data_IF_225153035663
#
_entry.id   IF_225153035663
#
_cell.length_a   1.000
_cell.length_b   1.000
_cell.length_c   1.000
_cell.angle_alpha   90.00
_cell.angle_beta   90.00
_cell.angle_gamma   90.00
#
_symmetry.space_group_name_H-M   'P 1'
#
loop_
_entity.id
_entity.type
_entity.pdbx_description
1 polymer ?
#
# COMPACT_ATOMS: atom_id res chain seq x y z
N UNK A 1 -14.39 21.63 -12.17
CA UNK A 1 -14.51 20.32 -11.90
C UNK A 1 -13.88 19.90 -12.92
N UNK A 2 -12.48 18.98 -12.72
CA UNK A 2 -11.42 18.44 -12.99
C UNK A 2 -12.00 18.12 -14.06
N UNK A 3 -11.13 17.96 -15.31
CA UNK A 3 -11.69 17.48 -17.11
C UNK A 3 -11.70 15.96 -16.78
N UNK A 4 -12.11 15.05 -17.42
CA UNK A 4 -12.53 13.51 -17.67
C UNK A 4 -10.70 13.53 -17.86
N UNK A 5 -10.25 13.07 -17.37
CA UNK A 5 -8.92 12.08 -17.73
C UNK A 5 -8.96 10.90 -17.80
N UNK A 6 -8.61 10.42 -19.63
CA UNK A 6 -8.74 9.53 -19.98
C UNK A 6 -7.84 8.43 -19.60
N UNK A 7 -6.87 8.70 -18.53
CA UNK A 7 -6.15 7.55 -17.69
C UNK A 7 -6.06 7.92 -16.33
N UNK A 8 -6.12 7.10 -15.99
CA UNK A 8 -5.56 7.65 -14.01
C UNK A 8 -4.12 7.63 -13.68
N UNK A 9 -3.30 8.57 -12.93
CA UNK A 9 -1.90 8.54 -12.70
C UNK A 9 -1.93 7.87 -11.77
N UNK A 10 -0.71 6.82 -11.38
CA UNK A 10 -0.45 6.18 -10.35
C UNK A 10 -0.51 6.51 -9.01
N UNK A 11 -0.32 7.90 -9.11
CA UNK A 11 -0.05 8.69 -7.20
C UNK A 11 0.81 7.87 -6.53
N UNK A 12 1.67 8.16 -6.68
CA UNK A 12 2.98 7.61 -5.78
C UNK A 12 2.98 8.55 -4.33
N UNK A 13 2.24 7.98 -3.28
CA UNK A 13 2.08 8.72 -2.20
C UNK A 13 3.14 8.18 -1.05
N UNK A 14 3.53 7.08 -0.87
CA UNK A 14 4.28 6.45 -0.31
C UNK A 14 5.46 5.30 -0.37
N UNK A 15 6.68 5.28 -0.32
CA UNK A 15 7.78 4.71 -0.38
C UNK A 15 8.14 3.93 0.97
N UNK A 16 8.77 2.59 1.40
CA UNK A 16 9.14 1.92 2.07
C UNK A 16 10.59 1.12 1.50
N UNK A 17 11.35 1.42 2.25
CA UNK A 17 13.06 0.17 2.39
C UNK A 17 12.73 -0.76 3.21
N UNK A 18 13.07 -2.06 2.10
CA UNK A 18 12.92 -3.58 3.67
C UNK A 18 14.75 -2.77 4.52
N UNK A 19 14.64 -3.80 5.44
CA UNK A 19 15.68 -3.26 6.31
C UNK A 19 17.10 -3.78 5.77
N UNK A 20 16.99 -5.05 5.13
CA UNK A 20 17.78 -5.46 4.57
C UNK A 20 18.45 -4.70 2.65
N UNK A 21 17.97 -3.23 2.98
CA UNK A 21 18.53 -2.45 1.46
C UNK A 21 17.87 -3.32 -0.13
N UNK A 22 17.26 -4.06 -0.01
CA UNK A 22 17.15 -5.23 -1.06
C UNK A 22 15.90 -4.68 -1.49
N UNK A 23 14.89 -4.60 -0.96
CA UNK A 23 13.23 -4.22 -1.98
C UNK A 23 12.89 -2.70 -1.66
N UNK A 24 12.39 -1.62 -2.40
CA UNK A 24 11.48 -0.70 -2.36
C UNK A 24 9.98 -0.92 -2.54
N UNK A 25 9.23 -0.93 -1.96
CA UNK A 25 7.61 -0.55 -1.97
C UNK A 25 7.33 0.39 -2.24
N UNK A 26 6.41 0.42 -3.29
CA UNK A 26 5.81 1.59 -3.87
C UNK A 26 4.05 1.59 -3.99
N UNK A 27 3.62 2.68 -3.56
CA UNK A 27 2.13 2.92 -3.18
C UNK A 27 1.64 3.76 -4.25
N UNK A 28 1.20 2.98 -5.36
CA UNK A 28 0.72 3.82 -6.27
C UNK A 28 -0.99 3.69 -6.20
N UNK A 29 -1.49 5.01 -5.24
CA UNK A 29 -2.86 5.46 -4.58
C UNK A 29 -4.05 5.23 -5.97
N UNK A 30 -3.46 6.05 -6.94
CA UNK A 30 -4.48 6.30 -7.92
C UNK A 30 -4.82 4.88 -8.87
N UNK A 31 -3.75 4.40 -9.29
CA UNK A 31 -4.11 2.71 -10.10
C UNK A 31 -4.67 1.98 -9.05
N UNK A 32 -4.60 1.97 -8.01
CA UNK A 32 -4.56 0.97 -6.63
C UNK A 32 -3.43 0.00 -6.69
N UNK A 33 -2.46 0.39 -7.20
CA UNK A 33 -1.00 -0.95 -7.04
C UNK A 33 0.16 -0.67 -6.21
N UNK A 34 -0.30 -1.76 -5.45
CA UNK A 34 1.31 -2.34 -4.45
C UNK A 34 2.37 -2.43 -5.77
N UNK A 35 3.23 -2.00 -5.65
CA UNK A 35 4.83 -2.24 -6.63
C UNK A 35 5.75 -2.91 -5.79
N UNK A 36 6.63 -3.79 -6.01
CA UNK A 36 7.81 -3.87 -5.42
C UNK A 36 9.29 -4.00 -6.36
N UNK A 37 10.14 -3.06 -5.90
CA UNK A 37 11.03 -3.25 -6.67
C UNK A 37 13.19 -3.78 -6.05
N UNK A 38 13.57 -4.55 -6.56
CA UNK A 38 14.87 -4.99 -6.26
C UNK A 38 15.72 -3.65 -6.74
N UNK A 39 16.17 -3.42 -5.25
CA UNK A 39 17.16 -2.36 -5.26
C UNK A 39 18.53 -2.39 -5.20
N UNK A 40 18.77 -4.10 -4.92
CA UNK A 40 20.16 -4.27 -4.95
C UNK A 40 21.32 -3.27 -5.70
N UNK A 41 20.83 -2.87 -7.05
CA UNK A 41 21.63 -1.83 -7.54
C UNK A 41 20.52 -0.36 -7.56
N UNK A 42 20.42 0.20 -6.90
CA UNK A 42 19.91 1.47 -6.39
C UNK A 42 19.64 2.43 -7.58
N UNK A 43 20.65 2.62 -8.74
CA UNK A 43 20.66 3.14 -10.19
C UNK A 43 19.84 2.46 -10.94
N UNK A 44 19.99 1.23 -11.01
CA UNK A 44 18.93 0.57 -11.63
C UNK A 44 17.84 -0.81 -10.99
N UNK A 45 16.96 0.24 -10.29
CA UNK A 45 15.23 -0.52 -9.41
C UNK A 45 14.79 -1.52 -10.64
N UNK A 46 14.95 -2.88 -10.56
CA UNK A 46 13.99 -3.77 -11.22
C UNK A 46 12.99 -3.99 -10.18
N UNK A 47 11.51 -3.56 -10.96
CA UNK A 47 10.14 -4.22 -10.43
C UNK A 47 10.31 -5.76 -10.82
N UNK A 48 9.99 -6.54 -9.48
CA UNK A 48 9.78 -7.66 -8.99
C UNK A 48 8.48 -8.50 -8.87
N UNK A 49 7.57 -7.32 -8.49
CA UNK A 49 6.38 -7.98 -8.01
C UNK A 49 4.97 -6.68 -8.00
N UNK A 50 4.24 -7.48 -8.22
CA UNK A 50 3.02 -5.87 -7.89
C UNK A 50 1.63 -6.69 -8.06
N UNK A 51 0.72 -5.95 -6.81
CA UNK A 51 -0.40 -6.59 -6.44
C UNK A 51 -1.09 -5.41 -6.32
N UNK A 52 -2.67 -5.56 -6.96
CA UNK A 52 -3.94 -4.61 -7.24
C UNK A 52 -4.71 -4.83 -6.11
N UNK A 53 -4.85 -3.36 -5.22
CA UNK A 53 -6.34 -3.50 -4.39
C UNK A 53 -6.66 -1.98 -4.67
N UNK A 54 -8.23 -1.75 -4.68
CA UNK A 54 -8.68 -0.63 -4.59
C UNK A 54 -8.49 0.13 -6.18
N UNK A 55 -7.72 1.78 -5.87
CA UNK A 55 -8.06 2.37 -7.36
C UNK A 55 -9.14 2.91 -7.74
N UNK A 56 -8.86 3.99 -8.39
CA UNK A 56 -9.68 5.32 -9.06
C UNK A 56 -10.83 4.35 -9.76
N UNK A 57 -10.01 3.85 -10.78
CA UNK A 57 -10.98 2.98 -11.87
C UNK A 57 -11.54 1.55 -11.47
N UNK A 58 -10.17 0.90 -10.77
CA UNK A 58 -10.20 -0.42 -11.11
C UNK A 58 -11.26 -0.81 -9.88
N UNK A 59 -11.29 -0.56 -8.74
CA UNK A 59 -11.84 -0.85 -7.94
C UNK A 59 -11.60 -2.22 -6.71
N UNK A 60 -10.40 -2.69 -6.67
CA UNK A 60 -10.55 -4.07 -7.29
C UNK A 60 -10.31 -4.72 -5.69
N UNK A 61 -11.56 -5.33 -5.17
CA UNK A 61 -11.72 -5.90 -3.54
C UNK A 61 -11.01 -6.65 -3.64
N UNK A 62 -10.82 -7.14 -2.06
CA UNK A 62 -9.65 -7.62 -1.55
C UNK A 62 -10.28 -9.26 -1.87
N UNK A 63 -9.34 -10.50 -1.95
CA UNK A 63 -9.50 -11.69 -2.01
C UNK A 63 -10.73 -12.49 -1.24
N UNK A 64 -10.69 -11.80 0.06
CA UNK A 64 -11.23 -12.31 1.27
C UNK A 64 -12.35 -11.90 0.93
N UNK A 65 -13.32 -10.90 0.47
CA UNK A 65 -13.94 -10.22 0.26
C UNK A 65 -14.40 -9.90 -1.63
N UNK A 66 -14.10 -10.50 -2.36
CA UNK A 66 -14.36 -10.65 -3.96
C UNK A 66 -15.81 -9.66 -4.36
N UNK A 67 -16.74 -9.79 -3.31
CA UNK A 67 -17.75 -8.92 -3.37
C UNK A 67 -17.95 -7.22 -3.36
N UNK A 68 -16.96 -6.97 -2.47
CA UNK A 68 -16.39 -5.46 -2.01
C UNK A 68 -15.54 -4.82 -2.85
N UNK A 69 -15.97 -4.21 -3.59
CA UNK A 69 -14.85 -3.21 -4.30
C UNK A 69 -14.57 -1.84 -3.75
N UNK A 70 -13.14 -2.20 -3.57
CA UNK A 70 -12.49 -1.24 -2.58
C UNK A 70 -12.64 0.06 -2.92
N UNK A 71 -12.87 1.35 -2.36
CA UNK A 71 -12.24 2.38 -2.67
C UNK A 71 -11.31 3.03 -1.82
N UNK A 72 -10.59 4.05 -2.15
CA UNK A 72 -8.74 4.29 -2.30
C UNK A 72 -8.30 3.08 -2.93
N UNK A 73 -6.91 3.32 -2.57
CA UNK A 73 -5.76 2.27 -3.20
C UNK A 73 -4.57 2.20 -2.29
N UNK A 74 -3.68 1.48 -2.37
CA UNK A 74 -2.51 1.42 -1.59
C UNK A 74 -1.66 3.21 -1.35
N UNK A 75 -1.68 3.19 -0.01
CA UNK A 75 -1.30 5.02 0.80
C UNK A 75 -0.25 4.50 1.63
N UNK A 76 -0.48 4.42 3.05
CA UNK A 76 0.34 4.37 4.20
C UNK A 76 1.26 2.88 3.62
N UNK A 77 2.22 2.38 3.72
CA UNK A 77 2.96 1.30 3.45
C UNK A 77 4.11 1.32 4.89
N UNK A 78 3.98 0.00 5.54
CA UNK A 78 5.10 -0.48 6.35
C UNK A 78 5.34 -1.70 6.42
N UNK A 79 6.40 -2.25 6.39
CA UNK A 79 7.31 -3.34 5.96
C UNK A 79 7.77 -4.16 7.40
N UNK A 80 7.63 -5.16 7.94
CA UNK A 80 8.13 -5.95 9.23
C UNK A 80 9.90 -6.05 8.91
N UNK A 81 10.35 -5.91 10.14
CA UNK A 81 12.21 -5.61 10.46
C UNK A 81 12.62 -7.09 9.56
N UNK A 82 11.86 -8.38 9.38
CA UNK A 82 12.18 -9.48 9.21
C UNK A 82 12.18 -9.54 7.09
N UNK A 83 11.43 -7.91 6.36
CA UNK A 83 10.98 -8.29 5.09
C UNK A 83 10.06 -8.85 4.52
N UNK A 84 9.55 -10.15 5.49
CA UNK A 84 8.34 -11.24 5.08
C UNK A 84 6.87 -10.25 4.76
N UNK A 85 6.27 -9.45 5.25
CA UNK A 85 4.60 -8.56 5.29
C UNK A 85 5.28 -7.25 5.54
N UNK A 86 4.18 -6.81 4.46
CA UNK A 86 4.42 -5.72 4.05
C UNK A 86 2.12 -5.62 4.21
N UNK A 87 2.51 -4.05 5.05
CA UNK A 87 1.02 -3.59 5.19
C UNK A 87 1.12 -2.23 4.67
N UNK A 88 -0.05 -2.22 3.90
CA UNK A 88 -0.57 -0.67 3.82
C UNK A 88 -2.34 -0.49 4.08
N UNK A 89 -3.06 0.58 4.10
CA UNK A 89 -3.80 1.43 4.31
C UNK A 89 -4.11 2.28 3.29
N UNK A 90 -5.29 2.81 3.39
CA UNK A 90 -5.98 3.73 1.94
C UNK A 90 -6.01 4.75 2.06
N UNK A 91 -6.05 5.62 3.09
CA UNK A 91 -6.41 7.31 3.28
C UNK A 91 -4.63 8.35 3.16
N UNK A 92 -4.77 8.74 2.44
CA UNK A 92 -3.98 10.06 2.13
C UNK A 92 -4.28 11.07 3.04
N UNK A 93 -5.14 11.87 2.57
CA UNK A 93 -5.62 13.52 3.33
C UNK A 93 -7.11 13.80 3.58
N UNK A 94 -7.42 13.96 4.15
CA UNK A 94 -9.21 14.16 4.33
C UNK A 94 -9.44 14.64 3.03
N UNK A 95 -9.22 15.76 2.89
CA UNK A 95 -9.66 17.22 1.68
C UNK A 95 -8.98 16.66 -0.01
N UNK A 96 -7.93 15.57 0.15
CA UNK A 96 -7.25 15.06 -1.24
C UNK A 96 -8.37 13.66 -1.40
N UNK A 97 -8.50 12.83 -0.05
CA UNK A 97 -9.61 11.25 -0.53
C UNK A 97 -10.94 12.08 -1.32
N UNK A 98 -11.74 13.41 -0.47
CA UNK A 98 -12.85 13.18 -1.34
C UNK A 98 -12.45 14.02 -2.34
N UNK A 99 -11.59 14.71 -2.64
CA UNK A 99 -11.49 15.14 -4.29
C UNK A 99 -11.26 14.06 -5.45
N UNK A 100 -10.38 12.77 -4.34
CA UNK A 100 -9.85 11.96 -5.86
C UNK A 100 -11.23 10.69 -5.93
N UNK A 101 -11.55 10.42 -4.63
CA UNK A 101 -13.05 9.46 -4.08
C UNK A 101 -14.21 10.15 -3.08
N UNK A 102 -14.86 10.87 -4.22
CA UNK A 102 -16.15 11.42 -3.79
C UNK A 102 -17.23 10.97 -3.17
N UNK A 103 -17.33 9.52 -3.29
CA UNK A 103 -17.92 8.21 -2.28
C UNK A 103 -17.28 7.84 -0.94
N UNK A 104 -15.86 8.70 -0.41
CA UNK A 104 -15.34 8.42 0.57
C UNK A 104 -14.22 6.76 0.15
N UNK A 105 -13.32 7.22 0.88
CA UNK A 105 -12.39 6.21 0.79
C UNK A 105 -12.66 4.72 1.39
N UNK A 106 -13.88 4.75 2.75
CA UNK A 106 -13.83 4.19 3.31
C UNK A 106 -12.39 3.90 4.64
N UNK A 107 -12.34 2.00 5.34
CA UNK A 107 -11.13 2.46 5.93
C UNK A 107 -10.73 1.07 5.66
N UNK A 108 -9.84 0.29 5.38
CA UNK A 108 -9.36 -0.58 5.11
C UNK A 108 -7.55 -0.63 4.86
N UNK A 109 -7.34 -1.90 5.66
CA UNK A 109 -5.74 -2.60 5.70
C UNK A 109 -5.88 -3.76 5.03
N UNK A 110 -4.26 -4.01 4.45
CA UNK A 110 -4.22 -5.29 3.48
C UNK A 110 -2.89 -5.41 4.56
N UNK A 111 -2.83 -6.99 4.23
CA UNK A 111 -1.15 -7.74 4.43
C UNK A 111 -0.84 -8.31 2.97
N UNK A 112 0.25 -8.02 2.66
CA UNK A 112 1.05 -9.17 2.21
C UNK A 112 2.06 -10.01 2.56
N UNK A 113 2.37 -10.80 1.78
CA UNK A 113 3.45 -11.98 1.96
C UNK A 113 4.21 -11.61 1.12
N UNK A 114 5.82 -10.89 1.32
CA UNK A 114 6.74 -10.94 0.46
C UNK A 114 7.69 -11.99 0.28
N UNK A 115 7.75 -12.08 -0.71
CA UNK A 115 8.82 -13.04 -1.30
C UNK A 115 10.34 -12.59 -1.01
N UNK A 116 11.17 -12.95 -0.40
CA UNK A 116 12.93 -12.77 -0.38
C UNK A 116 13.53 -12.80 -1.79
N UNK A 117 13.08 -13.80 -2.80
CA UNK A 117 13.32 -13.39 -4.12
C UNK A 117 13.00 -12.77 -5.33
N UNK A 118 11.63 -11.90 -4.61
CA UNK A 118 10.56 -11.25 -5.30
C UNK A 118 9.77 -11.58 -5.27
N UNK A 119 8.82 -10.48 -4.94
CA UNK A 119 7.34 -11.16 -5.61
C UNK A 119 6.39 -11.15 -4.45
N UNK A 120 5.04 -10.61 -4.50
CA UNK A 120 3.96 -10.10 -3.88
C UNK A 120 2.95 -11.27 -3.86
N UNK A 121 2.04 -11.52 -2.68
CA UNK A 121 0.42 -12.15 -2.44
C UNK A 121 0.10 -11.72 -1.65
N UNK A 122 -1.30 -11.48 -1.86
CA UNK A 122 -2.41 -11.19 -0.60
C UNK A 122 -2.47 -12.22 0.25
N UNK A 123 -2.18 -11.45 1.51
CA UNK A 123 -2.87 -13.08 2.90
C UNK A 123 -4.01 -12.72 2.98
N UNK A 124 -5.01 -13.22 2.09
CA UNK A 124 -6.06 -13.39 2.07
C UNK A 124 -7.35 -13.91 3.89
N UNK A 125 -6.51 -14.18 4.79
CA UNK A 125 -6.49 -13.93 6.14
C UNK A 125 -6.49 -12.89 7.26
N UNK A 126 -5.68 -12.33 6.72
CA UNK A 126 -5.46 -10.69 6.97
C UNK A 126 -6.58 -9.57 6.45
N UNK A 127 -7.79 -8.75 6.64
CA UNK A 127 -8.36 -7.67 5.75
C UNK A 127 -9.14 -6.97 7.13
N UNK A 128 -8.77 -6.15 8.10
CA UNK A 128 -9.44 -5.53 9.15
C UNK A 128 -10.23 -4.62 7.55
N UNK A 129 -10.92 -4.01 8.01
CA UNK A 129 -12.06 -2.98 7.18
C UNK A 129 -13.36 -2.45 8.20
N UNK A 130 -13.51 -1.17 7.56
CA UNK A 130 -15.02 -0.56 8.22
C UNK A 130 -15.02 -0.01 9.31
N UNK A 131 -16.21 -0.67 9.86
CA UNK A 131 -16.08 -0.14 11.50
C UNK A 131 -15.45 -0.59 12.51
N UNK A 132 -14.62 -1.71 11.86
CA UNK A 132 -13.34 -2.15 12.91
C UNK A 132 -12.07 -0.81 13.23
N UNK A 133 -12.32 0.03 12.51
CA UNK A 133 -11.76 1.42 12.19
C UNK A 133 -12.64 2.82 12.76
N UNK A 134 -13.51 1.90 13.48
CA UNK A 134 -15.01 2.97 14.40
C UNK A 134 -15.15 4.44 13.41
N UNK A 135 -15.09 4.09 12.04
CA UNK A 135 -15.63 5.29 11.42
C UNK A 135 -14.62 6.45 10.80
N UNK A 136 -13.26 5.93 11.47
CA UNK A 136 -12.33 6.60 11.15
C UNK A 136 -11.73 6.26 9.79
N UNK A 137 -10.84 7.29 9.59
CA UNK A 137 -9.58 6.51 8.00
C UNK A 137 -8.13 6.66 8.40
N UNK A 138 -7.74 5.24 7.92
CA UNK A 138 -6.64 4.92 8.14
C UNK A 138 -5.61 5.41 7.40
N UNK A 139 -4.23 5.43 8.22
CA UNK A 139 -2.91 6.06 7.47
C UNK A 139 -1.98 5.25 7.99
N UNK A 140 -0.91 5.89 8.75
CA UNK A 140 0.22 5.27 9.47
C UNK A 140 0.31 3.79 10.04
N UNK A 141 0.77 3.37 9.56
CA UNK A 141 0.94 1.68 10.74
C UNK A 141 2.22 2.01 11.46
N UNK A 142 2.25 1.63 12.94
CA UNK A 142 3.64 0.88 13.42
C UNK A 142 3.50 -0.05 14.39
N UNK A 143 4.24 -1.26 13.98
CA UNK A 143 4.37 -2.31 14.32
C UNK A 143 5.05 -2.45 15.79
N UNK A 144 4.74 -2.90 16.79
CA UNK A 144 5.43 -3.37 18.04
C UNK A 144 6.92 -4.42 17.54
N UNK A 145 7.31 -3.18 18.38
CA UNK A 145 9.11 -3.34 18.50
C UNK A 145 9.51 -2.92 17.09
N UNK A 146 9.35 -2.11 16.71
CA UNK A 146 10.01 -1.44 15.29
C UNK A 146 9.67 -2.26 14.14
N UNK A 147 9.59 -1.11 12.68
CA UNK A 147 9.42 -1.03 11.54
C UNK A 147 10.41 -0.48 10.45
N UNK A 148 10.22 -0.69 9.28
CA UNK A 148 11.61 -0.31 8.47
C UNK A 148 11.60 1.27 8.56
N UNK A 149 10.45 1.75 8.75
CA UNK A 149 10.24 3.28 8.74
C UNK A 149 10.41 4.26 10.17
N UNK A 150 10.19 3.10 11.24
CA UNK A 150 10.73 4.00 13.07
C UNK A 150 11.47 3.87 13.11
N UNK A 151 12.94 3.49 12.58
CA UNK A 151 13.65 3.12 13.10
C UNK A 151 15.29 3.97 12.46
N UNK A 152 16.14 4.16 12.55
CA UNK A 152 17.38 4.85 12.64
C UNK A 152 18.59 3.86 13.17
N UNK A 153 19.38 3.51 12.43
CA UNK A 153 20.62 2.58 13.06
C UNK A 153 22.13 3.40 12.60
N UNK A 154 22.69 3.33 14.13
CA UNK A 154 24.40 3.57 14.12
C UNK A 154 25.48 3.34 13.61
N UNK A 155 25.09 1.80 13.36
CA UNK A 155 26.21 0.93 13.52
C UNK A 155 25.67 -0.32 11.65
N UNK A 156 26.88 -0.56 11.13
CA UNK A 156 26.37 -1.26 9.66
C UNK A 156 26.30 -3.03 10.20
#
# INVERSE_FOLDING_TARGET
ALKPFAAVPPIITDIDLSVDDKFLYVSCWGTGEMKQFNVSDPANPKQVGSVRLGGIVNRTSHPARADMPLSGGPQMVEVSRDGRRVYFTNSLYGAWDDQFYPHGVGAWMAKLDADPDGGLSIDESFFPHGEEFRGLRVHQIRLQGGDASSDSYCYS
#
